data_IF_005059050700
#
_entry.id   IF_005059050700
#
_cell.length_a   1.000
_cell.length_b   1.000
_cell.length_c   1.000
_cell.angle_alpha   90.00
_cell.angle_beta   90.00
_cell.angle_gamma   90.00
#
_symmetry.space_group_name_H-M   'P 1'
#
loop_
_entity.id
_entity.type
_entity.pdbx_description
1 polymer ?
#
# COMPACT_ATOMS: atom_id res chain seq x y z
N UNK A 1 -4.15 -24.98 -7.87
CA UNK A 1 -5.73 -24.36 -7.47
C UNK A 1 -5.70 -23.65 -8.94
N UNK A 2 -7.21 -24.01 -9.86
CA UNK A 2 -7.72 -24.31 -11.02
C UNK A 2 -8.44 -23.20 -10.86
N UNK A 3 -8.34 -21.65 -11.35
CA UNK A 3 -8.61 -20.89 -11.29
C UNK A 3 -9.25 -19.98 -12.53
N UNK A 4 -10.87 -20.23 -12.17
CA UNK A 4 -11.84 -19.76 -13.23
C UNK A 4 -12.07 -18.25 -13.62
N UNK A 5 -11.80 -17.01 -12.80
CA UNK A 5 -12.07 -15.77 -12.83
C UNK A 5 -11.01 -15.11 -11.76
N UNK A 6 -10.44 -14.15 -11.93
CA UNK A 6 -10.27 -13.00 -11.21
C UNK A 6 -10.56 -12.01 -11.03
N UNK A 7 -10.35 -10.99 -9.67
CA UNK A 7 -10.71 -10.09 -9.55
C UNK A 7 -9.86 -9.35 -8.51
N UNK A 8 -9.80 -8.09 -8.64
CA UNK A 8 -8.99 -6.70 -7.81
C UNK A 8 -9.88 -6.32 -6.72
N UNK A 9 -9.62 -6.52 -5.09
CA UNK A 9 -10.20 -5.74 -4.34
C UNK A 9 -9.44 -5.28 -3.57
N UNK A 10 -9.19 -3.71 -2.72
CA UNK A 10 -8.54 -3.37 -2.18
C UNK A 10 -9.19 -2.41 -1.23
N UNK A 11 -8.49 -2.09 0.15
CA UNK A 11 -9.09 -1.22 0.97
C UNK A 11 -7.93 -0.13 1.35
N UNK A 12 -8.37 1.52 1.46
CA UNK A 12 -7.28 2.10 1.28
C UNK A 12 -8.21 3.41 1.61
N UNK A 13 -7.74 4.25 2.31
CA UNK A 13 -8.11 5.98 2.88
C UNK A 13 -8.05 7.03 0.99
N UNK A 14 -9.31 7.14 1.24
CA UNK A 14 -9.12 8.50 -0.09
C UNK A 14 -9.10 9.60 1.05
N UNK A 15 -8.13 10.48 0.28
CA UNK A 15 -7.56 11.59 1.28
C UNK A 15 -8.49 12.43 1.04
N UNK A 16 -8.96 12.65 -0.49
CA UNK A 16 -9.97 13.50 -1.05
C UNK A 16 -11.63 13.59 -0.56
N UNK A 17 -11.73 12.41 -0.14
CA UNK A 17 -12.91 11.87 0.55
C UNK A 17 -13.11 12.36 1.60
N UNK A 18 -11.74 12.14 2.68
CA UNK A 18 -11.82 11.77 4.39
C UNK A 18 -12.40 10.17 4.59
N UNK A 19 -12.40 9.30 3.54
CA UNK A 19 -13.39 8.22 3.87
C UNK A 19 -12.05 6.93 3.38
N UNK A 20 -12.83 5.71 4.26
CA UNK A 20 -11.86 4.83 3.71
C UNK A 20 -12.93 4.05 2.59
N UNK A 21 -12.03 3.82 1.58
CA UNK A 21 -12.70 2.96 0.95
C UNK A 21 -12.20 1.55 0.33
N UNK A 22 -13.13 0.81 -0.51
CA UNK A 22 -12.70 -0.58 -1.03
C UNK A 22 -12.97 -0.03 -2.56
N UNK A 23 -12.18 -0.47 -3.40
CA UNK A 23 -12.12 -0.70 -4.55
C UNK A 23 -12.23 -1.97 -5.16
N UNK A 24 -12.84 -2.14 -6.24
CA UNK A 24 -13.43 -3.73 -6.88
C UNK A 24 -13.29 -3.76 -7.94
N UNK A 25 -12.60 -4.69 -9.27
CA UNK A 25 -13.23 -4.55 -10.90
C UNK A 25 -12.49 -5.98 -11.28
N UNK A 26 -13.38 -6.12 -11.91
CA UNK A 26 -13.71 -7.53 -12.74
C UNK A 26 -12.26 -7.75 -13.16
N UNK A 27 -11.47 -6.88 -13.44
CA UNK A 27 -10.06 -7.33 -14.24
C UNK A 27 -8.75 -7.20 -12.97
N UNK A 28 -8.30 -8.96 -12.50
CA UNK A 28 -7.75 -9.21 -11.38
C UNK A 28 -6.67 -9.46 -12.52
N UNK A 29 -5.24 -9.85 -11.63
CA UNK A 29 -3.87 -9.84 -11.84
C UNK A 29 -3.48 -9.16 -13.01
N UNK A 30 -4.06 -7.75 -12.76
CA UNK A 30 -3.70 -6.80 -13.78
C UNK A 30 -3.40 -5.54 -12.56
N UNK A 31 -1.88 -4.75 -13.70
CA UNK A 31 -2.18 -3.63 -12.93
C UNK A 31 -3.14 -2.73 -12.79
N UNK A 32 -3.42 -2.35 -11.10
CA UNK A 32 -4.72 -1.42 -11.28
C UNK A 32 -4.78 -0.12 -11.96
N UNK A 33 -3.23 0.40 -11.70
CA UNK A 33 -3.09 1.71 -12.66
C UNK A 33 -3.26 2.05 -14.08
N UNK A 34 -3.32 1.09 -15.28
CA UNK A 34 -3.85 0.46 -16.21
C UNK A 34 -4.90 0.34 -16.27
N UNK A 35 -5.32 -0.01 -15.58
CA UNK A 35 -7.16 -0.41 -15.95
C UNK A 35 -7.47 0.45 -15.44
N UNK A 36 -7.28 1.43 -14.55
CA UNK A 36 -7.73 3.14 -14.68
C UNK A 36 -7.77 3.72 -15.81
N UNK A 37 -6.88 3.72 -16.32
CA UNK A 37 -6.52 4.19 -17.51
C UNK A 37 -7.22 3.76 -18.30
N UNK A 38 -7.38 2.50 -18.90
CA UNK A 38 -7.55 2.38 -19.89
C UNK A 38 -9.24 2.33 -19.68
N UNK A 39 -9.58 1.80 -18.92
CA UNK A 39 -11.21 1.27 -18.98
C UNK A 39 -11.82 1.74 -17.44
N UNK A 40 -11.58 3.20 -16.85
CA UNK A 40 -11.92 3.53 -15.40
C UNK A 40 -13.24 2.89 -15.07
N UNK A 41 -14.47 2.91 -15.94
CA UNK A 41 -15.95 2.56 -15.75
C UNK A 41 -15.56 0.93 -14.91
N UNK A 42 -14.47 -0.08 -15.01
CA UNK A 42 -14.16 -0.83 -14.48
C UNK A 42 -14.21 -0.92 -13.25
N UNK A 43 -13.47 0.37 -12.42
CA UNK A 43 -12.98 0.37 -11.35
C UNK A 43 -14.31 1.02 -10.61
N UNK A 44 -14.76 -0.05 -9.41
CA UNK A 44 -15.98 0.42 -8.82
C UNK A 44 -15.37 0.94 -7.29
N UNK A 45 -15.80 1.90 -6.89
CA UNK A 45 -15.14 2.38 -5.60
C UNK A 45 -16.66 2.07 -4.86
N UNK A 46 -16.64 2.49 -3.53
CA UNK A 46 -17.95 2.14 -2.05
C UNK A 46 -16.95 2.87 -1.16
N UNK A 47 -17.15 4.14 -0.79
CA UNK A 47 -17.05 5.05 0.37
C UNK A 47 -17.63 4.10 1.71
N UNK A 48 -16.64 3.98 2.93
CA UNK A 48 -17.44 3.12 3.64
C UNK A 48 -17.59 4.27 4.78
N UNK A 49 -18.93 4.29 5.51
CA UNK A 49 -18.61 5.46 6.70
C UNK A 49 -18.13 4.96 7.97
N UNK A 50 -17.78 5.66 8.47
CA UNK A 50 -16.32 4.41 9.49
C UNK A 50 -17.19 4.41 11.01
N UNK A 51 -18.83 5.49 11.04
CA UNK A 51 -19.58 5.26 12.10
C UNK A 51 -20.65 3.83 12.27
N UNK A 52 -21.15 3.30 10.67
CA UNK A 52 -21.26 2.29 10.39
C UNK A 52 -20.92 1.02 10.55
N UNK A 53 -19.27 1.24 9.84
CA UNK A 53 -18.47 0.22 9.25
C UNK A 53 -19.10 -0.05 7.92
N UNK A 54 -18.18 -0.78 6.95
CA UNK A 54 -19.01 -1.88 5.64
C UNK A 54 -19.59 -2.73 6.37
N UNK A 55 -21.06 -1.89 5.79
CA UNK A 55 -22.40 -3.32 5.44
C UNK A 55 -22.17 -4.32 4.52
N UNK A 56 -23.05 -6.02 4.87
CA UNK A 56 -23.09 -6.88 4.09
C UNK A 56 -24.07 -6.27 3.07
N UNK A 57 -24.42 -5.35 2.75
CA UNK A 57 -25.78 -4.91 1.58
C UNK A 57 -24.35 -4.58 0.56
N UNK A 58 -23.40 -3.65 0.80
CA UNK A 58 -22.61 -2.78 0.59
C UNK A 58 -21.48 -3.61 -0.66
N UNK A 59 -21.08 -4.81 0.57
CA UNK A 59 -20.31 -5.72 -0.53
C UNK A 59 -21.05 -6.52 -0.83
N UNK A 60 -22.34 -6.91 -1.21
CA UNK A 60 -23.20 -7.67 -2.17
C UNK A 60 -23.80 -6.80 -3.20
N UNK A 61 -24.05 -5.38 -3.52
CA UNK A 61 -23.41 -4.04 -4.33
C UNK A 61 -22.33 -4.37 -5.15
N UNK A 62 -21.49 -4.39 -4.40
CA UNK A 62 -19.70 -4.44 -4.97
C UNK A 62 -19.76 -5.74 -5.66
N UNK A 63 -20.17 -6.96 -5.69
CA UNK A 63 -20.12 -7.59 -5.70
C UNK A 63 -21.12 -8.15 -6.80
N UNK A 64 -22.07 -7.76 -7.28
CA UNK A 64 -22.77 -7.76 -8.30
C UNK A 64 -21.95 -7.23 -9.35
N UNK A 65 -21.96 -5.73 -8.93
CA UNK A 65 -21.45 -4.77 -10.07
C UNK A 65 -20.15 -5.40 -10.62
N UNK A 66 -19.40 -6.23 -10.13
CA UNK A 66 -18.08 -7.00 -10.49
C UNK A 66 -18.80 -8.04 -11.30
N UNK A 67 -20.05 -8.49 -11.54
CA UNK A 67 -20.32 -9.49 -12.34
C UNK A 67 -20.38 -11.22 -11.42
N UNK A 68 -20.11 -10.83 -10.27
CA UNK A 68 -20.18 -11.96 -9.45
C UNK A 68 -21.53 -12.93 -9.43
N UNK A 69 -21.67 -14.07 -9.55
CA UNK A 69 -22.70 -14.77 -9.06
C UNK A 69 -23.31 -14.83 -7.51
N UNK A 70 -24.23 -15.30 -7.14
CA UNK A 70 -24.93 -14.88 -6.01
C UNK A 70 -23.99 -16.05 -4.89
N UNK A 71 -23.43 -17.31 -5.17
CA UNK A 71 -22.46 -17.98 -4.29
C UNK A 71 -21.42 -17.50 -4.06
N UNK A 72 -21.09 -16.57 -5.03
CA UNK A 72 -19.56 -15.81 -5.07
C UNK A 72 -19.99 -14.52 -4.51
N UNK A 73 -20.79 -14.06 -4.12
CA UNK A 73 -20.92 -12.98 -3.70
C UNK A 73 -21.13 -13.34 -2.23
N UNK A 74 -21.95 -13.94 -1.82
CA UNK A 74 -22.01 -14.26 -0.66
C UNK A 74 -20.76 -15.18 0.21
N UNK A 75 -20.02 -15.13 -0.52
CA UNK A 75 -18.26 -15.44 -0.20
C UNK A 75 -17.84 -14.50 0.04
N UNK A 76 -17.78 -13.45 -0.84
CA UNK A 76 -17.05 -11.95 -1.47
C UNK A 76 -17.69 -11.17 -0.12
N UNK A 77 -18.97 -10.78 0.81
CA UNK A 77 -19.03 -10.83 1.30
C UNK A 77 -18.36 -10.75 2.80
N UNK A 78 -17.96 -11.86 3.51
CA UNK A 78 -17.13 -12.08 4.10
C UNK A 78 -15.68 -11.77 3.95
N UNK A 79 -15.13 -11.67 2.80
CA UNK A 79 -13.82 -11.29 2.64
C UNK A 79 -13.79 -9.70 2.74
N UNK A 80 -14.95 -8.92 2.08
CA UNK A 80 -14.73 -7.52 2.03
C UNK A 80 -14.70 -7.20 3.71
N UNK A 81 -15.56 -7.86 5.05
CA UNK A 81 -15.43 -7.45 5.97
C UNK A 81 -14.44 -7.66 6.58
N UNK A 82 -14.06 -8.44 6.48
CA UNK A 82 -12.40 -8.96 7.15
C UNK A 82 -11.45 -7.92 6.17
N UNK A 83 -11.27 -7.71 5.09
CA UNK A 83 -10.53 -7.09 5.05
C UNK A 83 -10.77 -5.40 4.95
N UNK A 84 -11.90 -4.64 5.36
CA UNK A 84 -12.13 -3.93 6.50
C UNK A 84 -11.23 -4.04 7.99
N UNK A 85 -12.11 -4.79 8.43
CA UNK A 85 -11.95 -5.58 9.48
C UNK A 85 -9.93 -5.29 10.17
N UNK A 86 -9.28 -5.98 9.47
CA UNK A 86 -7.51 -5.94 9.20
C UNK A 86 -7.43 -4.48 9.02
N UNK A 87 -8.20 -3.95 7.86
CA UNK A 87 -7.82 -2.35 7.57
C UNK A 87 -7.51 -1.78 8.70
N UNK A 88 -8.63 -1.77 9.90
CA UNK A 88 -9.16 -0.56 10.73
C UNK A 88 -8.46 -1.26 12.00
N UNK A 89 -8.49 -2.53 12.62
CA UNK A 89 -7.91 -2.94 13.74
C UNK A 89 -6.45 -2.65 13.53
N UNK A 90 -5.69 -3.47 12.27
CA UNK A 90 -4.34 -3.39 12.26
C UNK A 90 -3.73 -1.54 11.73
N UNK A 91 -4.22 -0.90 11.83
CA UNK A 91 -3.95 0.45 10.97
C UNK A 91 -3.58 0.67 9.62
N UNK A 92 -4.00 -0.46 8.87
CA UNK A 92 -2.98 -0.19 7.81
C UNK A 92 -3.35 0.87 6.92
N UNK A 93 -2.50 0.92 6.12
CA UNK A 93 -1.78 2.13 5.39
C UNK A 93 -3.25 1.86 3.99
N UNK A 94 -2.79 0.86 3.59
CA UNK A 94 -3.61 -0.68 2.18
C UNK A 94 -3.60 -1.83 2.58
N UNK A 95 -4.58 -2.25 2.09
CA UNK A 95 -4.96 -3.92 1.69
C UNK A 95 -5.56 -3.96 0.62
N UNK A 96 -4.34 -4.85 -0.30
CA UNK A 96 -4.84 -5.18 -1.58
C UNK A 96 -4.96 -6.83 -2.20
N UNK A 97 -5.68 -7.39 -2.32
CA UNK A 97 -5.62 -8.45 -2.99
C UNK A 97 -6.25 -8.66 -3.96
N UNK A 98 -4.76 -8.58 -5.04
CA UNK A 98 -4.66 -9.05 -6.22
C UNK A 98 -3.61 -10.22 -6.76
N UNK A 99 -4.51 -11.30 -7.62
CA UNK A 99 -6.17 -10.79 -7.71
C UNK A 99 -6.61 -11.59 -6.18
N UNK A 100 -8.18 -11.83 -6.69
CA UNK A 100 -9.05 -12.36 -5.65
C UNK A 100 -9.32 -12.95 -6.48
N UNK A 101 -9.54 -14.27 -6.41
CA UNK A 101 -9.57 -15.12 -7.35
C UNK A 101 -11.14 -16.37 -7.14
N UNK A 102 -12.09 -16.73 -8.06
CA UNK A 102 -12.72 -17.53 -8.17
C UNK A 102 -12.23 -19.38 -8.72
N UNK A 103 -12.21 -20.01 -8.06
CA UNK A 103 -11.80 -21.49 -8.08
C UNK A 103 -12.86 -22.54 -9.49
N UNK A 104 -12.28 -22.71 -9.80
CA UNK A 104 -13.72 -24.08 -10.97
C UNK A 104 -14.43 -24.83 -9.93
N UNK A 105 -14.54 -24.97 -9.01
CA UNK A 105 -15.46 -25.48 -8.07
C UNK A 105 -16.56 -24.38 -7.44
N UNK A 106 -15.96 -22.96 -7.68
CA UNK A 106 -17.24 -22.22 -7.06
C UNK A 106 -16.39 -21.21 -5.87
N UNK A 107 -15.45 -21.30 -5.39
CA UNK A 107 -15.01 -21.07 -3.95
C UNK A 107 -14.40 -19.29 -4.79
N UNK A 108 -14.36 -18.51 -3.50
CA UNK A 108 -13.58 -17.31 -3.17
C UNK A 108 -12.57 -16.69 -2.32
N UNK A 109 -11.30 -17.23 -3.27
CA UNK A 109 -10.27 -16.51 -2.28
C UNK A 109 -8.89 -16.15 -2.72
N UNK A 110 -8.21 -15.11 -1.81
CA UNK A 110 -7.48 -14.67 -2.18
C UNK A 110 -6.48 -15.15 -2.61
N UNK A 111 -5.52 -15.24 -3.40
CA UNK A 111 -4.30 -15.74 -3.93
C UNK A 111 -3.21 -14.89 -3.39
N UNK A 112 -3.12 -13.87 -3.80
CA UNK A 112 -1.98 -12.91 -3.17
C UNK A 112 -2.75 -11.81 -2.87
N UNK A 113 -2.26 -11.37 -1.76
CA UNK A 113 -2.63 -9.94 -0.81
C UNK A 113 -0.80 -8.99 -0.06
N UNK A 114 -1.86 -7.74 -0.36
CA UNK A 114 0.13 -6.71 0.01
C UNK A 114 -0.89 -6.42 0.88
N UNK A 115 -0.46 -5.81 2.25
CA UNK A 115 -0.65 -5.32 3.07
C UNK A 115 0.00 -4.27 3.50
N UNK A 116 0.17 -3.39 3.54
CA UNK A 116 1.00 -1.84 4.22
C UNK A 116 0.08 -1.91 5.11
N UNK A 117 0.93 -1.17 6.40
CA UNK A 117 0.85 -0.76 7.25
C UNK A 117 1.51 0.60 7.98
N UNK A 118 0.75 1.25 8.94
CA UNK A 118 1.01 2.64 9.15
C UNK A 118 2.16 3.12 10.21
N UNK A 119 3.68 3.00 9.93
CA UNK A 119 4.51 2.95 10.35
C UNK A 119 4.09 3.60 11.75
N UNK A 120 3.41 5.00 11.72
CA UNK A 120 3.16 5.96 12.94
C UNK A 120 2.44 4.90 13.46
N UNK A 121 1.32 4.08 13.91
CA UNK A 121 0.63 3.34 14.37
C UNK A 121 1.31 2.05 15.03
N UNK A 122 2.21 1.22 14.82
CA UNK A 122 3.25 0.76 15.52
C UNK A 122 3.69 0.42 16.70
N UNK A 123 3.62 1.39 17.11
CA UNK A 123 4.06 1.48 18.50
C UNK A 123 2.92 1.02 19.25
N UNK A 124 1.49 0.69 19.06
CA UNK A 124 0.45 0.26 19.60
C UNK A 124 0.17 -1.33 19.19
N UNK A 125 0.49 -1.84 17.80
CA UNK A 125 1.01 -2.81 17.51
C UNK A 125 1.70 -3.54 17.54
N UNK A 126 2.73 -4.46 18.96
CA UNK A 126 4.22 -4.68 18.68
C UNK A 126 4.32 -5.68 18.42
N UNK A 127 3.07 -6.91 18.34
CA UNK A 127 2.85 -8.06 17.73
C UNK A 127 3.10 -7.89 16.11
N UNK A 128 2.98 -7.04 15.37
CA UNK A 128 2.73 -6.40 13.96
C UNK A 128 3.99 -5.85 13.73
N UNK A 129 5.02 -5.21 14.52
CA UNK A 129 6.22 -4.62 14.15
C UNK A 129 7.26 -5.77 15.04
N UNK A 130 6.96 -6.44 15.35
CA UNK A 130 8.14 -7.61 15.85
C UNK A 130 7.76 -8.75 14.47
N UNK A 131 6.76 -8.54 13.47
CA UNK A 131 6.70 -9.75 12.19
C UNK A 131 8.03 -8.84 10.92
N UNK A 132 8.53 -7.74 11.60
CA UNK A 132 9.74 -7.30 10.38
C UNK A 132 10.53 -7.98 10.10
N UNK A 133 10.98 -8.41 8.72
CA UNK A 133 11.68 -9.02 8.54
C UNK A 133 12.86 -8.48 7.91
N UNK A 134 13.92 -7.90 8.69
CA UNK A 134 15.26 -7.12 7.92
C UNK A 134 15.82 -7.67 7.17
N UNK A 135 15.97 -9.47 7.07
CA UNK A 135 16.80 -9.94 5.62
C UNK A 135 15.66 -9.54 4.46
N UNK A 136 15.01 -9.21 4.09
CA UNK A 136 13.90 -8.76 2.99
C UNK A 136 14.09 -7.23 2.66
N UNK A 137 14.79 -6.05 3.34
CA UNK A 137 15.08 -5.33 3.65
C UNK A 137 16.31 -4.69 2.07
N UNK A 138 16.61 -3.57 2.11
CA UNK A 138 17.86 -2.84 1.43
C UNK A 138 18.63 -2.65 2.85
N UNK A 139 19.68 -2.94 2.72
CA UNK A 139 20.76 -3.10 3.84
C UNK A 139 21.06 -1.79 4.19
N UNK A 140 21.13 -0.79 3.62
CA UNK A 140 21.14 0.57 3.78
C UNK A 140 19.48 1.13 4.58
N UNK A 141 18.42 1.08 4.11
CA UNK A 141 17.32 1.41 4.59
C UNK A 141 17.20 0.62 5.99
N UNK A 142 17.61 -0.82 6.08
CA UNK A 142 18.10 -0.80 7.48
C UNK A 142 18.47 -0.53 8.33
N UNK A 143 19.68 0.07 8.17
CA UNK A 143 21.03 0.64 8.82
C UNK A 143 20.27 1.89 8.61
N UNK A 144 19.44 2.92 7.91
CA UNK A 144 19.06 4.23 8.09
C UNK A 144 17.89 3.88 9.15
N UNK A 145 16.91 3.24 9.43
CA UNK A 145 15.69 2.70 9.98
C UNK A 145 16.63 2.85 11.54
N UNK A 146 17.40 1.84 12.19
CA UNK A 146 18.35 1.39 13.30
C UNK A 146 18.85 2.86 14.20
N UNK A 147 19.15 3.60 12.92
CA UNK A 147 19.47 4.91 13.69
C UNK A 147 18.23 6.31 13.18
N UNK A 148 17.56 6.08 12.92
CA UNK A 148 16.33 6.64 13.14
C UNK A 148 16.37 7.95 11.76
N UNK A 149 16.55 7.42 10.40
CA UNK A 149 16.77 8.65 9.46
C UNK A 149 16.18 7.85 8.57
N UNK A 150 15.49 8.64 7.69
CA UNK A 150 14.24 8.32 6.78
C UNK A 150 14.98 8.32 5.20
N UNK A 151 15.46 7.26 5.11
CA UNK A 151 16.36 6.94 3.90
C UNK A 151 15.72 5.88 2.95
N UNK A 152 15.68 6.00 1.34
CA UNK A 152 14.77 5.48 1.02
C UNK A 152 15.90 5.18 -0.53
N UNK A 153 16.45 3.95 -0.51
CA UNK A 153 16.93 3.77 -1.92
C UNK A 153 16.35 3.95 -3.24
N UNK A 154 17.44 4.68 -4.10
CA UNK A 154 17.00 4.56 -5.84
C UNK A 154 18.03 4.01 -6.76
N UNK A 155 17.69 3.56 -7.85
CA UNK A 155 18.85 3.12 -9.00
C UNK A 155 19.73 4.31 -9.82
N UNK A 156 19.73 5.42 -9.36
CA UNK A 156 20.69 6.27 -9.47
C UNK A 156 21.80 6.85 -9.16
N UNK A 157 22.55 7.75 -9.67
CA UNK A 157 24.10 7.69 -9.34
C UNK A 157 24.47 9.34 -8.66
N UNK A 158 23.31 9.83 -8.25
CA UNK A 158 23.38 11.12 -7.44
C UNK A 158 22.61 11.24 -6.16
N UNK A 159 23.71 10.89 -4.54
CA UNK A 159 23.73 11.07 -3.53
C UNK A 159 22.95 12.32 -3.06
N UNK A 160 22.19 11.94 -2.51
CA UNK A 160 21.26 13.77 -1.84
C UNK A 160 21.04 13.66 -0.58
N UNK A 161 21.53 14.33 0.08
CA UNK A 161 21.12 14.21 2.19
C UNK A 161 20.24 15.95 2.08
N UNK A 162 19.37 15.40 2.54
CA UNK A 162 18.71 17.44 3.15
C UNK A 162 18.21 16.82 3.89
N UNK A 163 18.08 18.83 4.48
CA UNK A 163 17.07 18.67 5.86
C UNK A 163 15.93 19.00 5.74
N UNK A 164 14.46 18.42 5.81
CA UNK A 164 13.10 18.51 5.63
C UNK A 164 12.76 17.34 4.19
N UNK A 165 11.82 16.65 4.42
CA UNK A 165 11.24 15.89 3.51
C UNK A 165 10.50 16.09 1.99
N UNK A 166 10.08 17.83 2.20
CA UNK A 166 10.10 18.56 1.15
C UNK A 166 10.96 18.81 0.32
N UNK A 167 12.21 19.64 0.94
CA UNK A 167 13.57 19.68 0.20
C UNK A 167 13.71 18.78 -0.63
N UNK A 168 14.19 17.52 -0.04
CA UNK A 168 14.62 16.10 -0.19
C UNK A 168 13.54 16.05 -1.69
N UNK A 169 12.09 15.85 -1.28
CA UNK A 169 11.64 15.85 -2.91
C UNK A 169 12.04 16.94 -3.95
N UNK A 170 11.90 17.93 -3.24
CA UNK A 170 12.26 19.28 -4.64
C UNK A 170 13.74 19.07 -5.06
N UNK A 171 14.63 18.49 -4.02
CA UNK A 171 16.07 18.54 -4.94
C UNK A 171 16.35 17.28 -5.87
N UNK A 172 15.18 16.19 -5.50
CA UNK A 172 15.03 14.88 -6.81
C UNK A 172 14.53 15.11 -7.65
N UNK A 173 13.56 15.96 -7.91
CA UNK A 173 12.86 16.63 -8.85
C UNK A 173 13.42 17.45 -9.95
N UNK A 174 14.91 18.79 -9.27
CA UNK A 174 15.38 19.18 -9.66
C UNK A 174 16.69 18.69 -10.83
N UNK A 175 17.13 17.50 -9.87
CA UNK A 175 18.38 16.60 -10.49
C UNK A 175 17.69 15.81 -11.52
N UNK A 176 16.11 15.45 -11.20
CA UNK A 176 15.60 14.71 -13.28
C UNK A 176 15.20 15.76 -13.92
N UNK A 177 14.97 16.32 -13.42
CA UNK A 177 14.78 18.31 -14.25
C UNK A 177 16.06 18.32 -15.57
N UNK A 178 16.96 18.19 -14.80
CA UNK A 178 18.43 18.18 -15.46
C UNK A 178 19.00 16.96 -15.71
N UNK A 179 18.48 16.04 -16.23
CA UNK A 179 18.79 14.98 -16.72
C UNK A 179 19.86 13.86 -15.95
N UNK A 180 19.67 14.05 -14.33
CA UNK A 180 20.90 13.35 -13.43
C UNK A 180 19.33 12.41 -12.97
N UNK A 181 20.35 11.26 -11.86
CA UNK A 181 19.47 9.97 -11.86
C UNK A 181 19.45 10.40 -9.93
N UNK A 182 18.74 10.21 -9.49
CA UNK A 182 18.89 10.93 -7.74
C UNK A 182 19.18 8.70 -7.38
N UNK A 183 20.37 8.63 -6.49
CA UNK A 183 20.53 7.67 -5.90
C UNK A 183 19.56 6.82 -4.51
N UNK A 184 18.92 8.52 -3.90
CA UNK A 184 18.41 8.28 -2.70
C UNK A 184 17.78 9.09 -2.38
N UNK A 185 16.47 9.39 -1.36
CA UNK A 185 15.81 9.82 -0.60
C UNK A 185 16.33 9.93 0.29
N UNK A 186 17.07 11.27 1.15
CA UNK A 186 17.14 10.93 2.88
C UNK A 186 17.22 12.26 2.89
N UNK A 187 16.49 12.33 4.17
CA UNK A 187 15.80 13.71 5.08
C UNK A 187 16.43 13.01 6.48
N UNK A 188 17.86 14.25 6.57
CA UNK A 188 18.42 14.29 8.03
C UNK A 188 17.58 15.00 9.16
N UNK A 189 16.09 14.98 8.89
CA UNK A 189 15.40 16.06 10.25
C UNK A 189 15.62 17.05 10.02
N UNK A 190 14.69 18.23 11.28
CA UNK A 190 15.43 19.60 11.54
C UNK A 190 16.02 18.86 12.99
N UNK A 191 16.36 18.24 13.41
CA UNK A 191 16.92 17.70 14.78
C UNK A 191 18.28 17.67 14.52
N UNK A 192 18.75 17.42 13.63
CA UNK A 192 20.32 16.54 13.17
C UNK A 192 21.36 17.39 13.79
N UNK A 193 21.88 16.53 14.16
CA UNK A 193 23.11 16.44 15.12
C UNK A 193 24.25 16.47 14.45
N UNK A 194 25.40 16.39 14.54
CA UNK A 194 26.87 16.50 13.44
C UNK A 194 26.93 14.61 13.00
N UNK A 195 26.66 14.27 14.42
CA UNK A 195 27.20 12.34 14.84
C UNK A 195 25.67 12.01 13.85
N UNK A 196 24.81 12.49 13.69
CA UNK A 196 23.75 11.91 12.89
C UNK A 196 23.81 12.29 11.27
N UNK A 197 24.66 13.20 11.00
CA UNK A 197 24.92 14.02 9.51
C UNK A 197 25.91 13.24 9.19
N UNK A 198 27.17 12.91 10.15
CA UNK A 198 28.12 11.71 9.32
C UNK A 198 27.91 10.50 9.46
N UNK A 199 27.08 10.00 10.02
CA UNK A 199 26.60 8.41 9.57
C UNK A 199 25.37 8.33 8.35
N UNK A 200 24.79 9.55 8.31
CA UNK A 200 24.20 9.76 7.11
C UNK A 200 24.78 9.91 5.44
N UNK A 201 25.84 10.90 6.05
CA UNK A 201 26.95 10.77 4.76
C UNK A 201 27.90 9.36 4.06
N UNK A 202 28.15 8.30 5.80
CA UNK A 202 28.56 7.22 5.45
C UNK A 202 27.16 6.28 4.43
N UNK A 203 26.15 6.28 4.51
CA UNK A 203 24.98 5.51 4.13
C UNK A 203 25.18 5.80 2.64
N UNK A 204 25.72 7.11 2.35
CA UNK A 204 25.39 7.67 0.82
C UNK A 204 26.27 6.85 0.14
N UNK A 205 27.23 7.03 0.60
CA UNK A 205 28.93 6.68 0.05
C UNK A 205 29.25 5.21 -0.46
#
# INVERSE_FOLDING_TARGET
>A
VDIAKEYYLSCLVDRSKKRIILIGSSEGGMDIEEVAAKTPEKILTLAIDPITSVQPYQARDLGFRMGMSKKEVDQLVKVVIGVYNLFVQKDCSMVEINPLIVTTDGQVMALDAKVSLDDNALYRHKDTAEMRDPSQEDEREHIAHKIGLNYVALDGNIGCMVNGAGLAMATMDVCKLHGGEPANFLDVGGGATSDLVSRAFKLIL
#
